data_IF_120028640887
#
_entry.id   IF_120028640887
#
_cell.length_a   1.000
_cell.length_b   1.000
_cell.length_c   1.000
_cell.angle_alpha   90.00
_cell.angle_beta   90.00
_cell.angle_gamma   90.00
#
_symmetry.space_group_name_H-M   'P 1'
#
loop_
_entity.id
_entity.type
_entity.pdbx_description
1 polymer ?
#
# COMPACT_ATOMS: atom_id res chain seq x y z
N UNK A 1 -1.86 -27.40 22.95
CA UNK A 1 -1.85 -28.58 22.21
C UNK A 1 -3.05 -29.18 21.78
N UNK A 2 -4.29 -29.06 22.56
CA UNK A 2 -5.80 -29.72 22.10
C UNK A 2 -6.32 -29.02 20.82
N UNK A 3 -5.83 -27.54 20.61
CA UNK A 3 -6.26 -26.98 19.58
C UNK A 3 -5.18 -27.91 18.57
N UNK A 4 -4.46 -27.74 18.23
CA UNK A 4 -3.54 -28.16 17.24
C UNK A 4 -3.85 -29.65 16.83
N UNK A 5 -4.30 -30.60 18.08
CA UNK A 5 -5.02 -32.12 17.45
C UNK A 5 -5.85 -31.57 16.96
N UNK A 6 -6.89 -30.52 17.06
CA UNK A 6 -8.35 -30.63 16.63
C UNK A 6 -7.90 -30.25 15.01
N UNK A 7 -7.36 -29.39 14.39
CA UNK A 7 -6.81 -29.00 13.25
C UNK A 7 -5.91 -30.24 12.45
N UNK A 8 -5.37 -30.71 13.23
CA UNK A 8 -4.39 -31.70 12.76
C UNK A 8 -5.14 -33.07 12.26
N UNK A 9 -6.53 -33.09 13.25
CA UNK A 9 -8.13 -34.07 12.49
C UNK A 9 -8.15 -34.05 11.50
N UNK A 10 -8.65 -32.47 11.50
CA UNK A 10 -9.81 -31.81 10.72
C UNK A 10 -9.13 -31.86 9.34
N UNK A 11 -7.91 -31.66 9.14
CA UNK A 11 -7.41 -30.80 8.18
C UNK A 11 -6.42 -32.54 7.35
N UNK A 12 -6.29 -33.85 7.82
CA UNK A 12 -6.01 -35.14 7.88
C UNK A 12 -7.69 -35.41 7.36
N UNK A 13 -8.52 -35.43 7.95
CA UNK A 13 -9.65 -36.17 7.41
C UNK A 13 -10.04 -35.19 6.31
N UNK A 14 -9.51 -33.89 5.37
CA UNK A 14 -10.23 -33.22 4.67
C UNK A 14 -9.02 -34.04 3.03
N UNK A 15 -7.90 -34.38 3.69
CA UNK A 15 -6.43 -34.54 3.00
C UNK A 15 -6.90 -36.14 2.56
N UNK A 16 -7.54 -37.00 2.93
CA UNK A 16 -8.29 -38.21 2.74
C UNK A 16 -8.97 -38.20 2.22
N UNK A 17 -10.17 -36.93 1.69
CA UNK A 17 -11.37 -37.19 0.75
C UNK A 17 -10.73 -36.27 -0.48
N UNK A 18 -9.46 -35.53 -0.33
CA UNK A 18 -8.92 -34.97 -1.59
C UNK A 18 -8.01 -34.93 -2.00
N UNK A 19 -7.30 -36.25 -2.65
CA UNK A 19 -5.92 -36.68 -2.99
C UNK A 19 -5.41 -35.56 -3.57
N UNK A 20 -5.80 -34.76 -4.37
CA UNK A 20 -5.07 -33.36 -5.02
C UNK A 20 -4.60 -32.53 -4.29
N UNK A 21 -5.01 -32.12 -2.97
CA UNK A 21 -5.16 -31.87 -1.80
C UNK A 21 -3.73 -31.44 -1.02
N UNK A 22 -3.87 -30.24 -0.81
CA UNK A 22 -1.87 -29.88 -0.26
C UNK A 22 -2.05 -29.61 1.33
N UNK A 23 -1.35 -29.48 2.34
CA UNK A 23 -0.96 -28.69 3.53
C UNK A 23 0.32 -28.47 3.81
N UNK A 24 0.97 -27.18 4.70
CA UNK A 24 2.18 -27.27 5.24
C UNK A 24 1.84 -27.05 6.75
N UNK A 25 3.50 -27.63 6.53
CA UNK A 25 3.32 -27.51 8.56
C UNK A 25 3.31 -26.08 9.55
N UNK A 26 2.54 -24.82 8.66
CA UNK A 26 2.44 -23.59 9.53
C UNK A 26 1.89 -23.77 10.69
N UNK A 27 0.99 -24.04 11.03
CA UNK A 27 0.11 -24.85 12.43
C UNK A 27 1.26 -25.37 13.27
N UNK A 28 1.37 -26.10 12.83
CA UNK A 28 2.81 -27.31 13.77
C UNK A 28 3.75 -26.17 13.82
N UNK A 29 4.83 -25.34 13.07
CA UNK A 29 5.81 -24.70 13.39
C UNK A 29 5.21 -23.53 14.03
N UNK A 30 4.03 -22.91 13.85
CA UNK A 30 3.79 -21.45 14.65
C UNK A 30 3.34 -21.86 16.25
N UNK A 31 3.00 -23.35 16.23
CA UNK A 31 2.79 -23.81 17.58
C UNK A 31 4.27 -24.22 18.22
N UNK A 32 4.92 -24.53 18.01
CA UNK A 32 6.25 -25.15 18.50
C UNK A 32 7.30 -23.37 18.97
N UNK A 33 6.87 -22.77 17.74
CA UNK A 33 7.90 -21.21 18.35
C UNK A 33 7.23 -20.61 19.70
N UNK A 34 5.79 -21.44 19.51
CA UNK A 34 5.76 -20.17 20.78
C UNK A 34 5.58 -21.05 22.31
N UNK A 35 5.72 -22.51 21.86
CA UNK A 35 5.88 -23.60 22.90
C UNK A 35 6.85 -24.37 22.85
N UNK A 36 8.34 -23.83 22.79
CA UNK A 36 9.45 -24.66 22.44
C UNK A 36 9.94 -25.40 22.81
N UNK A 37 9.30 -26.00 24.65
CA UNK A 37 9.44 -26.99 25.54
C UNK A 37 8.55 -28.32 25.09
N UNK A 38 8.06 -28.46 24.03
CA UNK A 38 6.66 -29.24 23.64
C UNK A 38 7.57 -30.16 22.72
N UNK A 39 7.77 -31.35 22.73
CA UNK A 39 8.30 -32.09 21.80
C UNK A 39 6.49 -32.19 20.60
N UNK A 40 5.96 -31.05 19.95
CA UNK A 40 4.79 -31.27 19.37
C UNK A 40 4.67 -31.88 18.21
N UNK A 41 5.85 -32.35 17.32
CA UNK A 41 6.21 -33.71 16.57
C UNK A 41 5.80 -35.10 16.93
N UNK A 42 6.62 -35.38 18.24
CA UNK A 42 6.78 -36.24 19.00
C UNK A 42 4.83 -36.54 19.21
N UNK A 43 4.54 -35.75 20.17
CA UNK A 43 3.02 -36.24 20.17
C UNK A 43 2.06 -36.63 19.39
N UNK A 44 2.52 -36.13 17.92
CA UNK A 44 1.42 -36.16 16.89
C UNK A 44 1.95 -37.47 16.57
N UNK A 45 3.36 -37.19 16.27
CA UNK A 45 3.45 -39.30 15.54
C UNK A 45 3.00 -39.74 16.51
N UNK A 46 2.52 -39.84 17.85
CA UNK A 46 2.46 -40.87 18.88
C UNK A 46 0.85 -41.28 18.86
N UNK A 47 -0.04 -40.08 18.61
CA UNK A 47 -1.17 -39.95 18.19
C UNK A 47 -2.07 -40.51 16.72
N UNK A 48 -0.90 -40.22 15.65
CA UNK A 48 -1.15 -41.13 14.55
C UNK A 48 -0.67 -41.99 14.16
N UNK A 49 -0.16 -42.87 15.26
CA UNK A 49 -0.49 -44.13 15.21
C UNK A 49 -1.79 -44.93 15.59
N UNK A 50 -2.63 -44.50 15.73
CA UNK A 50 -3.91 -44.82 16.36
C UNK A 50 -4.98 -43.42 15.51
N UNK A 51 -4.66 -42.39 15.04
CA UNK A 51 -5.45 -42.13 14.02
C UNK A 51 -5.34 -41.59 12.91
N UNK A 52 -5.59 -41.96 11.94
CA UNK A 52 -5.51 -41.82 10.03
C UNK A 52 -5.73 -41.03 9.75
N UNK A 53 -6.20 -39.86 10.25
CA UNK A 53 -6.33 -38.60 9.49
C UNK A 53 -5.25 -37.96 10.29
N UNK A 54 -4.69 -37.97 11.54
CA UNK A 54 -3.36 -36.95 11.76
C UNK A 54 -2.21 -37.72 11.45
N UNK A 55 -2.37 -38.92 11.23
CA UNK A 55 -1.30 -39.52 10.12
C UNK A 55 -1.05 -38.90 8.76
N UNK A 56 -2.42 -38.86 8.01
CA UNK A 56 -2.40 -38.51 6.69
C UNK A 56 -1.79 -36.66 6.56
N UNK A 57 -2.44 -35.94 8.19
CA UNK A 57 -1.77 -34.91 7.71
C UNK A 57 -0.42 -34.80 8.20
N UNK A 58 -0.03 -35.81 9.21
CA UNK A 58 1.66 -35.29 9.29
C UNK A 58 2.60 -35.70 8.13
N UNK A 59 2.26 -37.08 7.46
CA UNK A 59 2.86 -37.21 5.99
C UNK A 59 3.05 -36.50 4.86
N UNK A 60 1.40 -35.41 4.77
CA UNK A 60 1.66 -34.24 4.33
C UNK A 60 2.50 -33.14 4.25
N UNK A 61 2.36 -33.25 5.54
CA UNK A 61 3.25 -31.76 5.93
C UNK A 61 4.85 -32.72 5.98
N UNK A 62 4.84 -33.28 6.64
CA UNK A 62 6.62 -34.01 6.70
C UNK A 62 7.28 -33.57 5.27
N UNK A 63 6.38 -34.61 4.43
CA UNK A 63 6.49 -34.53 2.77
C UNK A 63 7.07 -32.95 2.21
N UNK A 64 6.65 -32.09 2.61
CA UNK A 64 7.01 -30.89 2.45
C UNK A 64 7.61 -29.88 3.14
N UNK A 65 7.49 -30.67 4.44
CA UNK A 65 8.80 -29.41 5.35
C UNK A 65 10.00 -28.97 5.28
N UNK A 66 10.62 -29.83 4.29
CA UNK A 66 11.69 -29.55 3.51
C UNK A 66 11.85 -29.38 2.04
N UNK A 67 10.63 -29.12 1.47
CA UNK A 67 10.25 -28.31 0.14
C UNK A 67 10.31 -26.54 0.52
N UNK A 68 11.24 -26.16 1.22
CA UNK A 68 11.39 -24.32 1.08
C UNK A 68 10.85 -24.03 -0.13
N UNK A 69 9.37 -23.42 -0.28
CA UNK A 69 9.21 -22.74 -1.70
C UNK A 69 10.20 -21.66 -1.71
N UNK A 70 10.99 -22.33 -2.27
CA UNK A 70 11.68 -21.26 -3.40
C UNK A 70 11.16 -20.49 -4.08
N UNK A 71 10.24 -19.20 -3.80
CA UNK A 71 9.71 -18.79 -4.81
C UNK A 71 10.44 -18.13 -6.00
N UNK A 72 10.20 -18.82 -7.21
CA UNK A 72 11.16 -18.37 -8.12
C UNK A 72 11.25 -16.85 -8.00
N UNK A 73 12.79 -16.44 -7.95
CA UNK A 73 12.47 -14.97 -8.15
C UNK A 73 11.98 -14.49 -9.47
N UNK A 74 10.74 -14.48 -9.38
CA UNK A 74 9.68 -13.39 -10.65
C UNK A 74 10.89 -12.05 -10.93
N UNK A 75 10.77 -12.91 -12.24
CA UNK A 75 11.68 -11.76 -13.10
C UNK A 75 10.47 -10.55 -13.78
N UNK A 76 10.79 -9.42 -12.91
CA UNK A 76 10.01 -8.23 -13.53
C UNK A 76 10.58 -7.51 -14.57
N UNK A 77 10.10 -7.64 -15.63
CA UNK A 77 10.52 -6.88 -16.79
C UNK A 77 9.58 -6.85 -17.67
N UNK A 78 9.72 -5.93 -18.94
CA UNK A 78 8.91 -5.23 -20.00
C UNK A 78 7.79 -6.41 -20.59
N UNK A 79 8.62 -7.52 -20.55
CA UNK A 79 7.40 -8.34 -20.83
C UNK A 79 6.04 -9.23 -20.08
N UNK A 80 6.92 -9.20 -18.61
CA UNK A 80 5.74 -9.87 -17.75
C UNK A 80 4.58 -8.25 -17.40
N UNK A 81 4.86 -7.10 -17.55
CA UNK A 81 3.70 -6.44 -17.88
C UNK A 81 3.19 -6.55 -18.92
N UNK A 82 3.72 -6.65 -19.82
CA UNK A 82 2.94 -6.83 -21.10
C UNK A 82 1.83 -8.28 -21.49
N UNK A 83 2.34 -9.19 -21.19
CA UNK A 83 1.51 -10.41 -20.88
C UNK A 83 0.25 -10.08 -19.95
N UNK A 84 0.35 -9.30 -18.90
CA UNK A 84 -0.47 -9.55 -17.72
C UNK A 84 -1.21 -8.15 -18.27
N UNK A 85 -1.25 -6.95 -19.40
CA UNK A 85 -2.31 -6.04 -19.96
C UNK A 85 -2.92 -6.66 -20.50
N UNK A 86 -2.51 -7.84 -21.20
CA UNK A 86 -3.79 -8.37 -21.94
C UNK A 86 -4.49 -9.49 -21.45
N UNK A 87 -4.37 -9.67 -20.60
CA UNK A 87 -5.12 -10.88 -19.45
C UNK A 87 -5.65 -10.24 -18.47
N UNK A 88 -6.83 -10.24 -18.42
CA UNK A 88 -8.48 -9.29 -17.91
C UNK A 88 -8.04 -10.17 -15.94
N UNK A 89 -7.33 -11.40 -15.75
CA UNK A 89 -7.00 -12.40 -14.68
C UNK A 89 -6.39 -11.85 -14.18
N UNK A 90 -5.52 -11.60 -14.16
CA UNK A 90 -3.91 -11.14 -13.81
C UNK A 90 -3.80 -9.81 -13.81
N UNK A 91 -3.53 -9.10 -12.59
CA UNK A 91 -3.51 -7.78 -11.89
C UNK A 91 -2.20 -7.66 -11.74
N UNK A 92 -1.43 -6.22 -11.93
CA UNK A 92 0.20 -6.36 -11.22
C UNK A 92 -0.05 -5.23 -10.38
N UNK A 93 0.26 -5.66 -9.15
CA UNK A 93 0.82 -5.16 -8.01
C UNK A 93 1.45 -4.04 -8.13
N UNK A 94 1.25 -2.91 -7.09
CA UNK A 94 2.35 -1.75 -7.45
C UNK A 94 3.59 -2.10 -7.48
N UNK A 95 4.02 -3.09 -6.36
CA UNK A 95 5.81 -3.32 -5.97
C UNK A 95 5.81 -4.20 -7.49
N UNK A 96 5.43 -4.28 -8.19
CA UNK A 96 6.33 -5.22 -8.94
C UNK A 96 6.42 -3.75 -9.99
N UNK A 97 6.48 -2.44 -9.98
CA UNK A 97 6.43 -1.20 -10.75
C UNK A 97 7.78 -0.61 -10.37
N UNK A 98 8.06 -0.65 -9.08
CA UNK A 98 9.48 -0.25 -8.70
C UNK A 98 10.66 -1.40 -8.99
N UNK A 99 10.20 -2.35 -9.03
CA UNK A 99 11.23 -3.49 -9.59
C UNK A 99 11.50 -3.16 -10.89
N UNK A 100 10.96 -2.93 -11.23
CA UNK A 100 11.36 -2.52 -13.05
C UNK A 100 12.51 -1.95 -13.60
N UNK A 101 13.32 -2.20 -14.09
CA UNK A 101 14.54 -1.52 -15.15
C UNK A 101 14.27 -0.58 -15.32
N UNK A 102 15.32 1.05 -15.03
CA UNK A 102 15.36 1.82 -16.01
C UNK A 102 14.81 1.50 -17.84
N UNK A 103 15.64 0.45 -17.89
CA UNK A 103 15.58 0.12 -19.33
C UNK A 103 13.95 -0.32 -19.87
N UNK A 104 13.47 -0.92 -19.21
CA UNK A 104 12.12 -1.28 -19.28
C UNK A 104 10.75 -0.07 -19.27
N UNK A 105 11.16 0.13 -17.78
CA UNK A 105 10.40 1.60 -17.72
C UNK A 105 10.53 2.45 -19.03
N UNK A 106 11.48 3.11 -19.80
CA UNK A 106 11.72 3.72 -21.11
C UNK A 106 10.48 2.28 -22.27
N UNK A 107 10.85 1.52 -22.04
CA UNK A 107 9.95 1.11 -23.34
C UNK A 107 8.61 0.57 -22.75
N UNK A 108 8.26 1.19 -21.64
CA UNK A 108 6.37 0.93 -21.27
C UNK A 108 6.24 2.19 -21.68
N UNK A 109 6.91 3.93 -21.67
CA UNK A 109 6.85 5.11 -21.58
C UNK A 109 7.01 5.19 -22.74
N UNK A 110 7.61 4.68 -23.69
CA UNK A 110 7.83 4.54 -25.07
C UNK A 110 6.15 3.92 -25.85
N UNK A 111 5.69 2.81 -25.49
CA UNK A 111 4.75 2.47 -26.23
C UNK A 111 3.52 2.96 -25.31
N UNK A 112 3.53 3.78 -23.81
CA UNK A 112 2.31 4.34 -24.17
C UNK A 112 2.07 5.82 -24.55
N UNK A 113 2.97 6.69 -25.07
CA UNK A 113 3.39 7.67 -26.05
C UNK A 113 3.13 7.65 -27.58
N UNK A 114 2.99 6.14 -27.67
CA UNK A 114 2.59 5.84 -29.17
C UNK A 114 0.88 5.12 -28.97
N UNK A 115 0.27 4.83 -27.70
CA UNK A 115 -1.06 4.49 -27.95
C UNK A 115 -1.97 5.70 -27.50
N UNK A 116 -2.90 5.33 -28.35
CA UNK A 116 -4.33 6.39 -28.58
C UNK A 116 -5.27 5.46 -28.02
N UNK A 117 -5.96 4.62 -27.55
CA UNK A 117 -6.62 4.16 -26.46
C UNK A 117 -6.11 4.24 -25.58
N UNK A 118 -7.68 5.28 -24.99
CA UNK A 118 -7.58 5.60 -23.23
C UNK A 118 -7.57 4.09 -22.24
N UNK A 119 -7.99 3.42 -22.94
CA UNK A 119 -8.60 2.23 -21.84
C UNK A 119 -7.13 1.42 -21.79
N UNK A 120 -6.01 1.85 -22.43
CA UNK A 120 -4.68 1.13 -22.76
C UNK A 120 -3.43 2.35 -22.28
N UNK A 121 -3.66 3.59 -22.29
CA UNK A 121 -3.38 4.46 -21.76
C UNK A 121 -3.20 4.94 -20.01
N UNK A 122 -4.65 5.07 -19.94
CA UNK A 122 -4.79 4.40 -18.25
C UNK A 122 -3.93 2.96 -17.78
N UNK A 123 -3.75 1.91 -18.33
CA UNK A 123 -3.19 0.92 -17.87
C UNK A 123 -1.88 1.39 -17.76
N UNK A 124 -0.88 1.97 -18.60
CA UNK A 124 0.59 2.33 -18.42
C UNK A 124 0.77 3.72 -17.53
N UNK A 125 -0.48 4.74 -17.36
CA UNK A 125 -0.15 5.38 -16.67
C UNK A 125 -0.45 5.08 -15.14
N UNK A 126 -1.27 4.15 -14.50
CA UNK A 126 -1.30 3.57 -13.48
C UNK A 126 -0.02 2.59 -13.18
N UNK A 127 1.13 2.20 -14.17
CA UNK A 127 2.55 2.08 -13.90
C UNK A 127 3.15 3.42 -13.00
N UNK A 128 2.99 4.49 -14.13
CA UNK A 128 3.47 5.85 -13.71
C UNK A 128 3.43 6.17 -12.71
N UNK A 129 1.61 6.10 -12.10
CA UNK A 129 1.06 6.85 -10.97
C UNK A 129 2.26 6.34 -9.48
N UNK A 130 2.55 4.93 -9.78
CA UNK A 130 3.87 4.39 -8.48
C UNK A 130 5.34 4.81 -8.81
N UNK A 131 5.89 5.12 -10.28
CA UNK A 131 7.32 5.24 -10.68
C UNK A 131 6.97 6.65 -11.67
N UNK A 132 8.36 7.16 -11.38
CA UNK A 132 8.61 8.44 -12.00
C UNK A 132 8.32 8.37 -13.75
N UNK A 133 7.66 8.60 -14.43
CA UNK A 133 8.08 8.88 -15.78
C UNK A 133 9.04 9.26 -16.39
N UNK A 134 9.73 8.14 -17.27
CA UNK A 134 11.34 8.48 -17.87
C UNK A 134 11.32 9.61 -18.83
N UNK A 135 10.65 10.42 -19.13
CA UNK A 135 10.62 11.61 -20.08
C UNK A 135 10.01 12.56 -19.87
N UNK A 136 9.94 13.55 -20.37
CA UNK A 136 9.04 14.89 -20.02
C UNK A 136 7.58 14.60 -19.54
N UNK A 137 7.27 15.47 -18.87
CA UNK A 137 5.80 14.82 -18.10
C UNK A 137 5.12 15.89 -18.77
N UNK A 138 5.01 16.64 -20.44
CA UNK A 138 4.10 17.31 -20.63
C UNK A 138 2.87 16.65 -21.03
N UNK A 139 2.80 15.42 -21.73
CA UNK A 139 2.13 14.22 -22.52
C UNK A 139 1.31 13.94 -21.51
N UNK A 140 1.65 13.11 -20.00
CA UNK A 140 0.83 13.13 -18.80
C UNK A 140 -0.19 14.47 -18.33
N UNK A 141 0.80 15.30 -18.32
CA UNK A 141 -0.05 17.04 -18.04
C UNK A 141 -1.28 16.94 -19.21
N UNK A 142 -1.13 16.85 -20.23
CA UNK A 142 -2.41 17.32 -21.23
C UNK A 142 -3.39 16.10 -20.86
N UNK A 143 -3.15 14.67 -20.70
CA UNK A 143 -4.15 13.67 -20.51
C UNK A 143 -5.00 14.33 -18.61
N UNK A 144 -3.91 14.88 -17.85
CA UNK A 144 -4.49 15.04 -16.50
C UNK A 144 -5.65 16.53 -16.79
N UNK A 145 -5.01 17.42 -17.80
CA UNK A 145 -6.23 18.20 -18.42
C UNK A 145 -7.62 17.77 -18.68
N UNK A 146 -7.59 17.07 -19.52
CA UNK A 146 -8.31 16.28 -20.09
C UNK A 146 -9.87 15.99 -19.27
N UNK A 147 -11.07 16.18 -19.33
CA UNK A 147 -12.41 15.67 -19.01
C UNK A 147 -12.15 14.42 -17.98
N UNK A 148 -12.81 14.27 -16.96
CA UNK A 148 -13.33 12.90 -16.37
C UNK A 148 -13.84 11.81 -17.35
N UNK A 149 -13.75 10.76 -17.10
CA UNK A 149 -14.54 9.67 -17.53
C UNK A 149 -14.76 8.50 -16.71
N UNK A 150 -16.44 8.67 -16.86
CA UNK A 150 -16.84 7.62 -15.63
C UNK A 150 -16.72 6.02 -16.16
N UNK A 151 -16.39 5.99 -17.23
CA UNK A 151 -15.74 4.80 -18.03
C UNK A 151 -14.67 3.98 -17.43
N UNK A 152 -13.05 5.11 -17.26
CA UNK A 152 -11.50 5.04 -16.93
C UNK A 152 -11.36 6.29 -16.03
N UNK A 153 -9.89 5.34 -15.49
CA UNK A 153 -9.34 6.34 -14.56
C UNK A 153 -7.82 7.38 -15.14
N UNK A 154 -8.07 7.24 -16.29
CA UNK A 154 -7.01 7.64 -16.77
C UNK A 154 -6.73 9.20 -16.74
N UNK A 155 -7.89 9.72 -16.37
CA UNK A 155 -6.92 11.41 -15.87
C UNK A 155 -6.88 11.28 -14.60
N UNK A 156 -7.15 10.56 -13.27
CA UNK A 156 -6.71 10.27 -12.37
C UNK A 156 -5.14 9.50 -12.35
N UNK A 157 -4.98 8.63 -12.90
CA UNK A 157 -3.75 8.02 -12.86
C UNK A 157 -2.68 9.13 -13.50
N UNK A 158 -2.92 9.75 -14.52
CA UNK A 158 -2.28 11.26 -14.71
C UNK A 158 -1.81 11.86 -13.94
N UNK A 159 -3.01 12.28 -13.15
CA UNK A 159 -2.86 13.59 -11.44
C UNK A 159 -1.75 12.68 -10.96
N UNK A 160 -2.20 11.53 -10.71
CA UNK A 160 -1.21 10.86 -9.35
C UNK A 160 0.30 10.84 -10.38
N UNK A 161 0.71 10.44 -11.69
CA UNK A 161 1.90 9.88 -12.22
C UNK A 161 2.45 11.60 -11.93
N UNK A 162 2.06 12.64 -12.22
CA UNK A 162 2.67 13.68 -12.09
C UNK A 162 2.97 14.72 -10.83
N UNK A 163 2.60 13.91 -9.19
CA UNK A 163 3.36 13.63 -8.24
C UNK A 163 4.94 13.56 -8.25
N UNK A 164 5.80 12.92 -8.81
CA UNK A 164 6.91 12.67 -9.06
C UNK A 164 7.67 14.05 -9.90
N UNK A 165 6.54 14.82 -10.20
CA UNK A 165 7.63 16.34 -11.42
C UNK A 165 7.13 17.89 -10.54
N UNK A 166 8.55 18.55 -10.53
CA UNK A 166 7.91 19.88 -10.06
C UNK A 166 7.87 20.21 -11.64
N UNK A 167 6.62 21.30 -11.13
CA UNK A 167 6.70 22.19 -12.37
C UNK A 167 5.67 23.65 -12.38
N UNK A 168 6.39 24.70 -12.42
CA UNK A 168 4.99 25.96 -12.59
C UNK A 168 3.47 25.79 -12.88
N UNK A 169 3.38 24.88 -14.08
CA UNK A 169 2.27 24.49 -14.88
C UNK A 169 1.37 23.50 -14.17
N UNK A 170 1.86 22.63 -13.70
CA UNK A 170 1.84 21.61 -12.55
C UNK A 170 1.19 22.16 -11.65
N UNK A 171 1.82 23.22 -10.94
CA UNK A 171 1.30 23.91 -9.41
C UNK A 171 0.09 24.69 -10.23
N UNK A 172 0.38 25.34 -10.87
CA UNK A 172 -1.10 26.34 -11.46
C UNK A 172 -2.41 25.58 -11.50
N UNK A 173 -2.19 24.08 -12.44
CA UNK A 173 -2.98 23.15 -12.60
C UNK A 173 -3.41 22.46 -10.93
N UNK A 174 -2.31 22.54 -10.42
CA UNK A 174 -2.95 22.43 -8.98
C UNK A 174 -4.07 22.96 -7.93
N UNK A 175 -3.68 24.25 -8.15
CA UNK A 175 -4.02 25.00 -7.28
C UNK A 175 -5.83 25.27 -7.93
N UNK A 176 -5.74 25.69 -9.48
CA UNK A 176 -6.71 26.13 -9.94
C UNK A 176 -7.83 24.51 -9.46
N UNK A 177 -7.40 23.28 -9.87
CA UNK A 177 -8.31 22.33 -9.75
C UNK A 177 -9.02 21.93 -7.89
N UNK A 178 -7.67 22.00 -7.25
CA UNK A 178 -8.12 22.33 -5.76
C UNK A 178 -9.15 23.29 -5.12
N UNK A 179 -9.34 24.20 -5.98
CA UNK A 179 -10.43 25.64 -5.60
C UNK A 179 -11.28 24.74 -5.93
N UNK A 180 -11.78 24.45 -6.84
CA UNK A 180 -12.91 24.44 -7.37
C UNK A 180 -14.19 22.54 -7.80
N UNK A 181 -12.85 21.70 -7.45
CA UNK A 181 -13.44 20.45 -7.63
C UNK A 181 -14.17 19.66 -5.94
N UNK A 182 -14.79 19.32 -6.30
CA UNK A 182 -15.39 18.11 -5.22
C UNK A 182 -14.73 17.04 -4.28
N UNK A 183 -13.68 16.70 -5.06
CA UNK A 183 -12.80 15.39 -4.89
C UNK A 183 -11.06 15.98 -4.95
N UNK A 184 -11.06 16.98 -3.89
CA UNK A 184 -9.83 17.42 -3.63
C UNK A 184 -8.65 16.24 -3.75
N UNK A 185 -8.82 15.03 -3.10
CA UNK A 185 -8.23 13.94 -2.64
C UNK A 185 -7.47 13.45 -4.22
N UNK A 186 -7.75 13.49 -4.82
CA UNK A 186 -7.06 13.34 -6.39
C UNK A 186 -6.19 14.07 -6.51
N UNK A 187 -6.20 15.29 -6.13
CA UNK A 187 -5.18 16.43 -6.73
C UNK A 187 -4.38 16.70 -6.14
N UNK A 188 -4.30 16.48 -4.55
CA UNK A 188 -3.48 17.21 -3.35
C UNK A 188 -2.10 16.88 -3.54
N UNK A 189 -2.32 15.15 -4.20
CA UNK A 189 -0.54 14.56 -3.95
C UNK A 189 0.28 15.43 -5.22
N UNK A 190 -0.31 16.27 -5.94
CA UNK A 190 0.63 17.35 -7.14
C UNK A 190 1.68 18.02 -6.21
N UNK A 191 0.60 18.67 -4.56
CA UNK A 191 1.61 19.75 -4.07
C UNK A 191 2.88 18.87 -3.57
N UNK A 192 3.07 17.96 -3.55
CA UNK A 192 3.99 16.68 -2.91
C UNK A 192 5.52 17.78 -4.11
N UNK A 193 5.46 17.68 -4.56
CA UNK A 193 6.99 18.23 -5.54
C UNK A 193 6.50 19.78 -5.62
N UNK A 194 5.19 20.67 -5.27
CA UNK A 194 5.08 21.82 -6.07
C UNK A 194 4.15 22.46 -4.88
N UNK A 195 4.77 22.17 -3.42
CA UNK A 195 4.16 23.03 -2.17
C UNK A 195 4.74 23.90 -2.17
N UNK A 196 3.92 25.79 -1.67
CA UNK A 196 4.36 26.98 -1.61
C UNK A 196 3.94 27.20 -0.10
N UNK A 197 4.41 28.07 0.65
CA UNK A 197 3.94 28.75 1.62
C UNK A 197 2.50 29.31 1.86
N UNK A 198 1.94 29.09 2.51
CA UNK A 198 0.40 29.38 2.59
C UNK A 198 -0.67 28.53 2.84
N UNK A 199 0.06 27.26 1.12
CA UNK A 199 -0.81 26.22 0.91
C UNK A 199 -1.35 25.54 1.80
N UNK A 200 -0.93 25.49 3.33
CA UNK A 200 -1.84 24.98 4.51
C UNK A 200 -2.91 25.62 4.73
N UNK A 201 -3.19 26.35 4.20
CA UNK A 201 -4.72 27.41 4.37
C UNK A 201 -6.00 26.32 3.74
N UNK A 202 -5.47 25.69 2.82
CA UNK A 202 -6.03 25.31 1.46
C UNK A 202 -6.40 23.71 1.61
N UNK A 203 -4.73 23.17 2.80
CA UNK A 203 -5.35 21.66 2.92
C UNK A 203 -5.83 21.57 3.72
N UNK A 204 -5.97 22.48 5.15
CA UNK A 204 -6.84 22.52 6.85
C UNK A 204 -8.02 22.51 6.39
N UNK A 205 -8.56 23.76 5.08
CA UNK A 205 -9.97 23.45 5.12
C UNK A 205 -10.89 22.16 4.28
N UNK A 206 -9.56 21.67 3.61
CA UNK A 206 -10.15 20.09 2.93
C UNK A 206 -10.41 19.58 4.27
N UNK A 207 -9.43 19.28 4.97
CA UNK A 207 -9.33 18.32 6.10
C UNK A 207 -10.56 18.70 6.81
N UNK A 208 -10.97 19.74 7.20
CA UNK A 208 -12.19 20.03 8.31
C UNK A 208 -12.84 19.99 7.48
N UNK A 209 -13.27 19.94 6.49
CA UNK A 209 -14.61 19.81 5.80
C UNK A 209 -15.13 19.10 5.37
N UNK A 210 -14.18 17.44 5.12
CA UNK A 210 -14.34 16.26 5.08
C UNK A 210 -14.84 15.33 5.83
N UNK A 211 -15.83 14.79 5.63
CA UNK A 211 -16.24 13.92 6.93
C UNK A 211 -16.50 12.42 6.18
N UNK A 212 -16.10 12.07 4.97
CA UNK A 212 -15.78 10.52 4.56
C UNK A 212 -14.71 9.86 4.81
N UNK A 213 -14.68 8.79 5.37
CA UNK A 213 -13.52 8.17 5.83
C UNK A 213 -12.72 8.00 4.64
N UNK A 214 -12.84 7.31 3.18
CA UNK A 214 -12.12 7.32 2.37
C UNK A 214 -11.78 8.29 2.10
N UNK A 215 -11.69 9.52 2.05
CA UNK A 215 -11.40 10.51 1.28
C UNK A 215 -10.54 11.15 2.45
N UNK A 216 -10.76 11.01 3.77
CA UNK A 216 -9.89 11.36 4.76
C UNK A 216 -8.80 10.70 4.91
N UNK A 217 -8.94 9.35 4.27
CA UNK A 217 -7.79 8.35 4.52
C UNK A 217 -6.46 8.89 3.36
N UNK A 218 -7.44 9.28 2.00
CA UNK A 218 -6.39 9.82 0.58
C UNK A 218 -6.22 10.82 0.94
N UNK A 219 -6.72 11.86 2.13
CA UNK A 219 -6.28 13.40 2.50
C UNK A 219 -4.51 12.89 3.06
N UNK A 220 -5.04 11.99 4.02
CA UNK A 220 -4.13 11.68 5.28
C UNK A 220 -2.64 11.30 4.11
N UNK A 221 -2.65 10.23 3.75
CA UNK A 221 -1.49 9.77 2.55
C UNK A 221 -0.98 11.12 1.93
N UNK A 222 -2.06 11.69 1.23
CA UNK A 222 -1.21 12.82 0.42
C UNK A 222 -0.68 13.95 1.57
N UNK A 223 -1.30 13.84 2.51
CA UNK A 223 -0.91 15.20 3.65
C UNK A 223 0.73 14.59 3.76
N UNK A 224 0.59 13.32 4.50
CA UNK A 224 1.90 12.80 4.85
C UNK A 224 3.09 13.01 4.07
N UNK A 225 2.55 12.87 2.35
CA UNK A 225 3.63 12.91 1.44
C UNK A 225 4.18 14.45 1.49
N UNK A 226 3.17 14.84 1.39
CA UNK A 226 3.74 16.50 1.54
C UNK A 226 4.53 17.10 2.24
N UNK A 227 4.64 16.79 3.00
CA UNK A 227 4.63 17.41 4.73
C UNK A 227 6.40 16.87 4.51
N UNK A 228 6.33 15.60 4.81
CA UNK A 228 7.53 14.55 4.19
C UNK A 228 8.79 15.05 3.00
N UNK A 229 8.44 15.56 1.73
CA UNK A 229 9.02 16.04 1.21
C UNK A 229 9.18 17.49 0.78
N UNK A 230 8.36 18.57 2.07
CA UNK A 230 8.78 19.64 2.52
C UNK A 230 8.43 20.08 4.13
N UNK A 231 9.62 20.08 4.75
CA UNK A 231 9.55 19.98 5.95
C UNK A 231 9.14 21.84 6.45
N UNK A 232 8.16 22.14 7.17
CA UNK A 232 7.31 22.95 7.40
C UNK A 232 6.66 23.68 8.51
N UNK A 233 6.54 24.19 8.79
CA UNK A 233 5.68 24.33 10.08
C UNK A 233 4.33 24.57 10.01
N UNK A 234 3.91 24.85 8.92
CA UNK A 234 2.84 25.13 8.51
C UNK A 234 1.99 23.59 8.32
N UNK A 235 3.14 22.53 8.64
CA UNK A 235 2.35 20.88 8.51
C UNK A 235 0.94 20.99 9.43
N UNK A 236 1.15 21.88 10.75
CA UNK A 236 0.26 21.51 11.73
C UNK A 236 -1.05 21.52 12.37
N UNK A 237 -1.62 22.85 11.44
CA UNK A 237 -3.04 22.56 11.72
C UNK A 237 -3.88 21.64 10.77
N UNK A 238 -3.14 21.22 9.19
CA UNK A 238 -3.61 20.46 8.54
C UNK A 238 -3.75 19.56 9.17
N UNK A 239 -2.14 18.91 9.90
CA UNK A 239 -2.38 17.56 10.44
C UNK A 239 -2.62 17.14 11.54
N UNK A 240 -3.50 18.38 12.15
CA UNK A 240 -4.15 18.04 13.26
C UNK A 240 -5.46 17.81 13.21
N UNK A 241 -5.63 18.94 12.22
CA UNK A 241 -7.49 18.37 11.78
C UNK A 241 -7.55 17.16 11.09
N UNK A 242 -6.40 16.57 10.30
CA UNK A 242 -6.96 15.13 9.74
C UNK A 242 -6.46 14.12 11.03
N UNK A 243 -5.67 14.12 11.56
CA UNK A 243 -5.36 13.41 12.89
C UNK A 243 -6.91 13.17 14.25
N UNK A 244 -7.33 14.45 14.06
CA UNK A 244 -8.80 14.05 14.93
C UNK A 244 -9.67 13.54 14.17
N UNK A 245 -9.78 12.92 13.04
CA UNK A 245 -10.61 12.16 12.22
C UNK A 245 -10.07 11.15 11.74
N UNK A 246 -9.01 10.46 11.84
CA UNK A 246 -8.21 9.16 11.43
C UNK A 246 -8.06 8.29 12.45
N UNK A 247 -8.82 6.79 11.69
CA UNK A 247 -8.60 5.58 12.39
C UNK A 247 -7.65 4.94 12.52
N UNK A 248 -6.51 5.06 11.15
CA UNK A 248 -5.75 4.38 10.71
C UNK A 248 -4.47 4.56 11.70
N UNK A 249 -3.89 3.32 12.61
CA UNK A 249 -2.88 3.83 13.30
C UNK A 249 -1.49 4.00 12.44
N UNK A 250 -1.04 3.44 11.34
CA UNK A 250 -0.10 3.71 11.00
C UNK A 250 -0.06 4.83 10.43
N UNK A 251 -1.21 5.52 9.61
CA UNK A 251 -1.05 7.21 9.12
C UNK A 251 -1.04 7.87 10.23
N UNK A 252 -1.55 7.77 11.56
CA UNK A 252 -1.07 8.49 12.68
C UNK A 252 0.24 8.44 13.21
N UNK A 253 0.75 7.21 12.42
CA UNK A 253 2.46 7.50 12.99
C UNK A 253 3.29 8.40 12.10
N UNK A 254 2.94 7.92 10.87
CA UNK A 254 3.45 9.01 9.90
C UNK A 254 3.13 10.69 10.54
N UNK A 255 1.88 10.36 10.82
CA UNK A 255 1.65 12.17 11.19
C UNK A 255 1.94 12.71 12.29
N UNK A 256 1.99 11.69 13.55
CA UNK A 256 2.48 12.66 14.90
C UNK A 256 4.27 12.40 14.80
N UNK A 257 4.71 11.57 13.80
CA UNK A 257 6.24 11.89 13.40
C UNK A 257 6.83 13.21 12.72
N UNK A 258 5.81 13.58 11.63
CA UNK A 258 6.00 14.84 10.90
C UNK A 258 5.46 16.26 12.11
N UNK A 259 4.80 15.68 12.60
CA UNK A 259 4.79 17.10 13.87
C UNK A 259 5.42 16.98 15.01
N UNK A 260 6.57 15.98 15.27
CA UNK A 260 7.46 15.98 16.48
C UNK A 260 8.56 16.57 15.29
N UNK A 261 8.89 15.95 14.34
CA UNK A 261 9.90 16.57 13.53
C UNK A 261 9.87 18.24 12.97
N UNK A 262 9.01 18.70 13.01
CA UNK A 262 8.46 20.11 12.72
C UNK A 262 8.35 21.14 13.53
N UNK A 263 8.63 20.26 15.07
CA UNK A 263 8.61 21.31 16.34
C UNK A 263 7.17 21.19 16.35
N UNK A 264 6.34 21.10 15.83
CA UNK A 264 5.27 21.51 16.28
C UNK A 264 3.74 20.44 17.18
N UNK A 265 4.29 19.60 17.20
CA UNK A 265 3.15 18.80 18.10
C UNK A 265 2.40 19.46 19.18
N UNK A 266 0.93 19.76 19.32
CA UNK A 266 0.36 20.08 20.37
C UNK A 266 0.73 19.14 21.11
N UNK A 267 0.28 19.91 22.90
CA UNK A 267 0.19 19.29 23.90
C UNK A 267 -1.46 18.12 23.90
N UNK A 268 -1.88 18.48 23.17
CA UNK A 268 -3.41 17.74 23.13
C UNK A 268 -2.90 16.09 22.57
N UNK A 269 -2.78 16.24 21.16
CA UNK A 269 -2.09 14.94 20.89
C UNK A 269 -0.73 14.39 21.59
N UNK A 270 -0.10 15.40 22.07
CA UNK A 270 0.90 14.56 23.51
C UNK A 270 0.38 13.51 24.47
N UNK A 271 -0.57 14.50 24.92
CA UNK A 271 -1.07 13.63 25.89
C UNK A 271 -2.48 12.62 25.60
N UNK A 272 -2.60 12.64 24.25
CA UNK A 272 -3.71 11.85 23.95
C UNK A 272 -2.95 10.03 23.28
N UNK A 273 -1.65 10.45 22.81
CA UNK A 273 -0.82 9.39 22.55
C UNK A 273 0.15 8.22 23.04
N UNK A 274 0.22 8.65 24.55
CA UNK A 274 0.07 7.93 25.57
C UNK A 274 -0.84 6.89 25.36
N UNK A 275 -1.94 6.71 25.25
CA UNK A 275 -3.09 5.98 25.49
C UNK A 275 -3.38 5.66 23.97
N UNK A 276 -2.97 5.63 22.87
CA UNK A 276 -3.02 5.37 21.41
C UNK A 276 -3.09 3.75 21.48
N UNK A 277 -4.40 2.96 20.50
CA UNK A 277 -4.39 1.30 20.40
C UNK A 277 -2.85 1.22 19.63
N UNK A 278 -2.53 1.97 18.67
CA UNK A 278 -1.10 1.70 18.08
C UNK A 278 0.18 1.45 18.86
N UNK A 279 0.46 0.70 18.88
CA UNK A 279 2.24 0.57 19.52
C UNK A 279 3.13 1.41 18.81
N UNK A 280 3.23 1.59 17.74
CA UNK A 280 4.17 2.45 17.01
C UNK A 280 3.47 4.26 17.30
N UNK A 281 2.80 4.26 16.80
CA UNK A 281 2.51 5.74 17.62
C UNK A 281 2.99 6.13 19.35
N UNK A 282 2.62 5.08 20.47
CA UNK A 282 2.65 5.46 21.86
C UNK A 282 4.69 5.04 21.76
N UNK A 283 5.21 4.54 20.65
CA UNK A 283 6.77 4.56 20.87
C UNK A 283 7.28 6.15 21.13
N UNK A 284 6.46 6.65 19.50
CA UNK A 284 6.80 8.04 19.40
C UNK A 284 7.13 9.15 20.84
N UNK A 285 6.58 9.20 22.01
CA UNK A 285 6.90 9.57 22.77
C UNK A 285 8.47 9.48 23.79
N UNK A 286 8.67 7.98 23.87
CA UNK A 286 10.35 7.63 23.54
C UNK A 286 11.38 8.33 22.71
N UNK A 287 11.00 8.90 21.60
CA UNK A 287 12.00 9.37 20.44
C UNK A 287 12.15 11.51 20.66
N UNK A 288 10.90 11.64 21.70
CA UNK A 288 10.89 13.12 22.07
C UNK A 288 11.91 13.65 22.87
#
# INVERSE_FOLDING_TARGET
>A
MKGLIYVAKKKGEFLLKNADAWEDSFFVDYFLENNPEIDVYGELKKLAENNEFIKKYLETIEKRKFSVYKPTKTKYDYQYVKDRFNNKYLGIGPRVFERLSKKDLKKLADDFLKEDKRSRQEKYLRIFSNVKFPYNYQPILNLAKAENSRKDRLTEFAVEALQFFKGDDIRQFAIEKLSTTKTPEIYTSLLIGNYKNGDWKLLKSFAEKTKNNDVIHSLASSYIDIYEANLTKECKEPLEAIYDKLTCGLHRISLVKILIENNVLSEKIRNEIEFDSEEGVRKLLFEM
#
